data_IF_257688361649
#
_entry.id   IF_257688361649
#
_cell.length_a   1.000
_cell.length_b   1.000
_cell.length_c   1.000
_cell.angle_alpha   90.00
_cell.angle_beta   90.00
_cell.angle_gamma   90.00
#
_symmetry.space_group_name_H-M   'P 1'
#
loop_
_entity.id
_entity.type
_entity.pdbx_description
1 polymer ?
#
# COMPACT_ATOMS: atom_id res chain seq x y z
N UNK A 1 27.77 -19.41 -4.78
CA UNK A 1 26.86 -18.36 -4.35
C UNK A 1 26.13 -18.70 -2.90
N UNK A 2 26.45 -17.78 -2.15
CA UNK A 2 25.32 -18.04 -0.83
C UNK A 2 24.30 -17.56 -0.39
N UNK A 3 22.81 -18.25 -0.50
CA UNK A 3 21.71 -17.63 -0.34
C UNK A 3 20.97 -17.20 0.92
N UNK A 4 21.91 -17.22 2.21
CA UNK A 4 20.92 -17.06 3.53
C UNK A 4 20.48 -16.07 3.71
N UNK A 5 21.47 -14.40 3.38
CA UNK A 5 20.89 -13.33 3.98
C UNK A 5 19.25 -12.93 3.04
N UNK A 6 19.65 -13.80 1.72
CA UNK A 6 18.14 -13.80 1.13
C UNK A 6 16.81 -14.68 1.85
N UNK A 7 17.12 -16.11 2.01
CA UNK A 7 16.38 -17.11 2.90
C UNK A 7 16.17 -16.12 4.26
N UNK A 8 16.93 -15.37 5.07
CA UNK A 8 16.06 -14.95 6.32
C UNK A 8 15.77 -13.70 5.73
N UNK A 9 15.63 -13.06 4.68
CA UNK A 9 14.76 -11.77 4.21
C UNK A 9 13.62 -12.26 3.89
N UNK A 10 13.31 -13.23 3.19
CA UNK A 10 12.00 -13.91 2.76
C UNK A 10 11.07 -14.60 4.00
N UNK A 11 12.11 -15.35 4.87
CA UNK A 11 11.21 -15.75 6.24
C UNK A 11 10.83 -14.46 7.17
N UNK A 12 11.79 -13.28 7.39
CA UNK A 12 11.14 -12.16 7.82
C UNK A 12 10.01 -11.87 7.37
N UNK A 13 9.96 -11.45 5.65
CA UNK A 13 8.29 -11.07 5.29
C UNK A 13 7.71 -11.83 5.28
N UNK A 14 7.56 -13.23 5.43
CA UNK A 14 6.49 -13.97 5.43
C UNK A 14 5.76 -14.30 6.98
N UNK A 15 6.86 -13.76 8.16
CA UNK A 15 6.42 -13.48 9.20
C UNK A 15 5.42 -12.10 9.23
N UNK A 16 5.97 -11.14 8.64
CA UNK A 16 5.41 -10.11 8.59
C UNK A 16 4.18 -9.93 7.84
N UNK A 17 3.81 -10.64 7.16
CA UNK A 17 2.53 -10.79 6.23
C UNK A 17 1.12 -11.03 6.85
N UNK A 18 1.26 -11.84 7.61
CA UNK A 18 -0.29 -11.76 8.69
C UNK A 18 0.43 -10.64 9.99
N UNK A 19 0.97 -10.52 10.00
CA UNK A 19 0.89 -9.38 11.18
C UNK A 19 0.60 -7.57 10.14
N UNK A 20 0.87 -7.37 8.87
CA UNK A 20 0.40 -6.42 8.61
C UNK A 20 -1.46 -6.53 8.21
N UNK A 21 -1.63 -8.01 7.52
CA UNK A 21 -2.80 -8.44 7.76
C UNK A 21 -3.90 -8.21 8.84
N UNK A 22 -3.47 -8.38 9.93
CA UNK A 22 -3.97 -8.47 11.37
C UNK A 22 -4.68 -6.97 11.50
N UNK A 23 -2.94 -6.37 11.52
CA UNK A 23 -2.96 -4.85 11.52
C UNK A 23 -4.03 -3.69 10.67
N UNK A 24 -4.27 -3.92 9.44
CA UNK A 24 -4.95 -3.17 8.55
C UNK A 24 -6.40 -3.55 8.62
N UNK A 25 -6.61 -5.11 9.12
CA UNK A 25 -8.24 -5.51 9.57
C UNK A 25 -8.24 -4.62 10.73
N UNK A 26 -7.50 -4.51 11.63
CA UNK A 26 -8.21 -3.86 13.16
C UNK A 26 -8.14 -2.07 12.76
N UNK A 27 -7.47 -1.64 12.34
CA UNK A 27 -7.85 -0.35 11.77
C UNK A 27 -9.05 0.04 10.89
N UNK A 28 -9.21 -0.61 9.78
CA UNK A 28 -10.18 -0.77 9.53
C UNK A 28 -11.69 -0.95 9.91
N UNK A 29 -11.70 -1.82 11.00
CA UNK A 29 -12.58 -1.96 11.88
C UNK A 29 -12.98 -0.67 12.95
N UNK A 30 -11.71 -0.10 13.47
CA UNK A 30 -11.66 1.20 13.74
C UNK A 30 -12.19 2.06 13.11
N UNK A 31 -11.56 2.24 12.23
CA UNK A 31 -11.99 3.23 11.20
C UNK A 31 -13.82 3.61 11.08
N UNK A 32 -14.15 2.03 10.92
CA UNK A 32 -15.30 1.75 10.31
C UNK A 32 -16.36 2.46 11.70
N UNK A 33 -16.34 1.99 13.23
CA UNK A 33 -16.75 2.42 14.14
C UNK A 33 -16.68 4.13 14.07
N UNK A 34 -15.63 3.99 13.92
CA UNK A 34 -15.36 5.56 14.04
C UNK A 34 -16.83 6.76 13.17
N UNK A 35 -16.45 5.94 11.87
CA UNK A 35 -17.64 6.68 10.74
C UNK A 35 -19.64 6.80 11.30
N UNK A 36 -19.35 5.59 12.13
CA UNK A 36 -20.72 5.17 12.93
C UNK A 36 -21.35 6.05 13.84
N UNK A 37 -20.45 6.34 14.45
CA UNK A 37 -20.51 7.40 15.52
C UNK A 37 -21.05 8.90 15.00
N UNK A 38 -20.27 9.00 14.03
CA UNK A 38 -21.05 10.35 13.44
C UNK A 38 -20.82 11.62 13.72
N UNK A 39 -20.99 12.40 13.66
CA UNK A 39 -20.57 13.92 14.03
C UNK A 39 -18.88 15.07 14.25
N UNK A 40 -18.39 14.33 12.79
CA UNK A 40 -17.39 15.10 12.56
C UNK A 40 -16.05 14.54 14.07
N UNK A 41 -16.46 13.61 14.59
CA UNK A 41 -15.58 13.41 15.86
C UNK A 41 -14.11 12.96 15.25
N UNK A 42 -14.17 12.22 14.14
CA UNK A 42 -13.34 11.63 13.61
C UNK A 42 -12.81 12.38 12.42
N UNK A 43 -11.09 12.75 12.24
CA UNK A 43 -10.72 13.83 10.91
C UNK A 43 -11.14 13.30 9.26
N UNK A 44 -11.43 14.07 9.04
CA UNK A 44 -12.05 14.26 7.38
C UNK A 44 -10.93 12.67 6.58
N UNK A 45 -9.41 12.80 7.28
CA UNK A 45 -8.25 12.34 6.07
C UNK A 45 -8.61 10.81 6.48
N UNK A 46 -9.66 10.08 7.88
CA UNK A 46 -9.86 8.85 7.73
C UNK A 46 -11.03 8.17 6.63
N UNK A 47 -11.76 9.24 6.04
CA UNK A 47 -13.11 9.09 4.90
C UNK A 47 -12.40 9.90 3.71
N UNK A 48 -11.48 10.10 3.41
CA UNK A 48 -11.21 11.00 2.74
C UNK A 48 -9.72 10.75 1.80
N UNK A 49 -9.41 9.74 0.61
CA UNK A 49 -8.28 9.35 0.30
C UNK A 49 -7.46 11.32 0.07
N UNK A 50 -8.42 12.00 -0.93
CA UNK A 50 -7.89 13.43 -1.32
C UNK A 50 -7.24 13.75 0.12
N UNK A 51 -8.10 13.98 1.27
CA UNK A 51 -7.60 14.84 2.65
C UNK A 51 -6.25 14.29 3.38
N UNK A 52 -6.83 12.83 3.10
CA UNK A 52 -5.22 12.12 3.18
C UNK A 52 -3.95 12.45 2.57
N UNK A 53 -4.25 12.37 1.35
CA UNK A 53 -2.56 12.52 0.65
C UNK A 53 -2.25 14.13 0.40
N UNK A 54 -3.25 15.34 0.77
CA UNK A 54 -3.30 16.53 0.66
C UNK A 54 -2.69 16.54 1.90
N UNK A 55 -2.15 15.82 3.22
CA UNK A 55 -1.46 16.28 4.13
C UNK A 55 -0.59 15.41 4.18
N UNK A 56 -0.18 14.30 3.38
CA UNK A 56 0.76 13.43 3.40
C UNK A 56 2.19 14.13 2.64
N UNK A 57 3.38 13.90 3.95
CA UNK A 57 4.08 14.46 3.02
C UNK A 57 5.19 13.21 2.46
N UNK A 58 6.18 13.71 1.72
CA UNK A 58 7.06 12.47 1.07
C UNK A 58 8.67 13.10 1.87
N UNK A 59 8.83 12.64 2.54
CA UNK A 59 10.36 12.65 3.23
C UNK A 59 11.00 11.91 2.86
N UNK A 60 10.78 10.91 1.96
CA UNK A 60 11.71 10.01 1.26
C UNK A 60 13.49 10.70 0.41
N UNK A 61 14.23 10.54 0.78
CA UNK A 61 15.55 10.61 0.47
C UNK A 61 16.25 12.00 0.94
N UNK A 62 16.19 12.45 2.02
CA UNK A 62 16.31 13.42 2.96
C UNK A 62 15.69 15.10 2.18
N UNK A 63 14.49 15.06 2.25
CA UNK A 63 13.68 16.13 1.38
C UNK A 63 13.66 16.39 0.20
N UNK A 64 14.91 15.88 -0.85
CA UNK A 64 14.51 15.86 -2.11
C UNK A 64 12.97 15.50 -2.80
N UNK A 65 12.17 14.62 -2.25
CA UNK A 65 10.70 14.50 -2.91
C UNK A 65 10.30 15.37 -2.38
N UNK A 66 10.06 15.72 -1.22
CA UNK A 66 9.13 16.48 -0.73
C UNK A 66 8.67 18.01 -1.68
N UNK A 67 9.83 18.44 -2.30
CA UNK A 67 9.31 19.78 -3.47
C UNK A 67 8.92 18.92 -4.58
N UNK A 68 9.15 18.22 -5.12
CA UNK A 68 8.47 17.25 -5.73
C UNK A 68 6.84 16.45 -6.18
N UNK A 69 6.77 15.98 -4.71
CA UNK A 69 5.48 15.99 -3.92
C UNK A 69 4.79 16.95 -3.62
N UNK A 70 5.48 17.92 -3.50
CA UNK A 70 4.04 19.22 -2.58
C UNK A 70 4.03 19.90 -3.92
N UNK A 71 5.01 20.42 -5.37
CA UNK A 71 4.81 20.53 -6.51
C UNK A 71 3.84 19.73 -7.31
N UNK A 72 3.22 18.47 -7.40
CA UNK A 72 2.68 17.82 -8.17
C UNK A 72 1.01 17.41 -7.08
N UNK A 73 1.46 16.99 -6.05
CA UNK A 73 0.21 16.91 -4.98
C UNK A 73 -1.21 18.04 -5.35
N UNK A 74 -1.06 19.10 -5.63
CA UNK A 74 -2.27 19.65 -5.71
C UNK A 74 -2.88 19.36 -7.42
N UNK A 75 -1.75 19.22 -7.89
CA UNK A 75 -2.39 18.71 -9.83
C UNK A 75 -2.69 17.51 -9.63
N UNK A 76 -2.51 16.28 -8.36
CA UNK A 76 -3.17 15.18 -8.42
C UNK A 76 -4.20 15.47 -7.33
N UNK A 77 -4.49 16.12 -6.57
CA UNK A 77 -5.53 16.17 -5.72
C UNK A 77 -6.91 17.18 -6.37
N UNK A 78 -6.14 17.59 -7.97
CA UNK A 78 -7.23 18.78 -8.09
C UNK A 78 -7.53 19.62 -7.40
N UNK A 79 -6.96 20.19 -6.31
CA UNK A 79 -7.07 21.61 -5.46
C UNK A 79 -6.34 22.62 -6.05
N UNK A 80 -7.42 23.50 -6.51
CA UNK A 80 -7.26 25.11 -6.83
C UNK A 80 -6.21 25.47 -6.42
N UNK A 81 -5.36 26.35 -6.90
CA UNK A 81 -5.08 26.86 -6.50
C UNK A 81 -6.01 28.44 -5.74
N UNK A 82 -6.20 28.47 -4.36
CA UNK A 82 -7.08 29.83 -4.01
C UNK A 82 -5.75 30.98 -4.81
N UNK A 83 -6.51 31.69 -5.06
CA UNK A 83 -5.21 32.90 -5.44
C UNK A 83 -4.67 33.25 -4.08
N UNK A 84 -2.99 33.04 -4.40
CA UNK A 84 -2.21 33.92 -3.37
C UNK A 84 -2.76 35.33 -2.88
N UNK A 85 -2.88 36.02 -2.25
CA UNK A 85 -3.31 37.08 -1.94
C UNK A 85 -2.67 38.54 -2.50
N UNK A 86 -1.53 37.72 -2.63
CA UNK A 86 -0.56 38.57 -3.54
C UNK A 86 -1.06 39.01 -5.26
N UNK A 87 -2.17 38.51 -5.18
CA UNK A 87 -2.90 38.78 -6.88
C UNK A 87 -4.26 39.72 -6.42
N UNK A 88 -4.15 39.86 -5.11
CA UNK A 88 -5.57 40.99 -4.48
C UNK A 88 -4.81 41.40 -4.02
N UNK A 89 -4.05 43.05 -4.93
CA UNK A 89 -3.97 44.64 -4.22
C UNK A 89 -5.28 45.19 -4.46
N UNK A 90 -6.54 44.70 -4.06
CA UNK A 90 -7.32 45.46 -3.79
C UNK A 90 -8.02 44.89 -1.93
N UNK A 91 -7.18 45.78 -1.16
CA UNK A 91 -7.40 45.44 0.35
C UNK A 91 -8.86 46.47 0.19
N UNK A 92 -9.79 45.24 0.47
CA UNK A 92 -11.48 45.86 1.21
C UNK A 92 -10.41 45.84 2.64
N UNK A 93 -10.84 47.04 3.51
CA UNK A 93 -11.05 47.07 4.88
C UNK A 93 -12.42 46.40 5.12
N UNK A 94 -12.73 45.48 5.93
CA UNK A 94 -13.57 44.67 5.93
C UNK A 94 -14.34 45.20 7.69
N UNK A 95 -15.05 45.87 7.35
CA UNK A 95 -16.37 45.62 8.69
C UNK A 95 -17.56 44.82 7.97
N UNK A 96 -18.20 44.05 8.40
CA UNK A 96 -19.21 43.57 7.48
C UNK A 96 -20.11 44.35 7.01
N UNK A 97 -19.97 44.61 6.12
CA UNK A 97 -21.41 45.06 5.28
C UNK A 97 -22.38 44.32 4.45
N UNK A 98 -23.56 44.68 5.14
CA UNK A 98 -24.74 44.01 5.07
C UNK A 98 -25.31 44.43 3.11
N UNK A 99 -25.01 42.95 2.83
CA UNK A 99 -25.27 43.04 1.23
C UNK A 99 -26.87 42.41 1.15
N UNK A 100 -27.17 43.57 0.57
CA UNK A 100 -29.04 43.43 -0.01
C UNK A 100 -28.82 43.17 -0.98
N UNK A 101 -29.06 41.98 -1.51
CA UNK A 101 -29.50 41.80 -3.21
C UNK A 101 -30.69 42.70 -3.42
N UNK A 102 -30.51 43.44 -4.87
CA UNK A 102 -31.45 43.81 -5.61
C UNK A 102 -31.83 43.25 -6.68
N UNK A 103 -33.26 42.90 -7.06
CA UNK A 103 -33.40 41.67 -8.38
C UNK A 103 -34.25 42.85 -9.46
N UNK A 104 -34.16 44.25 -9.72
CA UNK A 104 -34.70 44.86 -11.20
C UNK A 104 -34.11 45.92 -10.94
N UNK A 105 -34.00 46.77 -12.10
CA UNK A 105 -32.80 47.78 -11.83
C UNK A 105 -33.66 49.06 -11.88
N UNK A 106 -35.01 49.16 -11.27
CA UNK A 106 -35.79 50.52 -10.71
C UNK A 106 -35.54 50.25 -9.03
N UNK A 107 -35.38 49.08 -8.48
CA UNK A 107 -34.89 48.82 -6.55
C UNK A 107 -33.39 49.06 -6.90
N UNK A 108 -32.71 48.65 -8.51
CA UNK A 108 -31.18 49.60 -7.90
C UNK A 108 -31.36 50.77 -8.08
N UNK A 109 -31.68 51.88 -9.22
CA UNK A 109 -31.96 53.10 -9.01
C UNK A 109 -31.94 53.81 -7.71
N UNK A 110 -33.33 53.08 -7.11
CA UNK A 110 -33.83 53.22 -5.90
C UNK A 110 -31.97 53.30 -4.44
N UNK A 111 -31.84 52.38 -4.91
CA UNK A 111 -31.11 51.96 -3.79
C UNK A 111 -29.27 52.53 -4.05
N UNK A 112 -29.33 53.03 -5.23
CA UNK A 112 -27.97 53.49 -5.42
C UNK A 112 -28.46 55.43 -4.94
N UNK A 113 -30.06 55.93 -5.20
CA UNK A 113 -29.79 57.28 -4.48
C UNK A 113 -29.80 57.42 -2.95
N UNK A 114 -30.77 55.92 -2.32
CA UNK A 114 -30.65 55.94 -0.71
C UNK A 114 -29.14 55.82 -0.07
N UNK A 115 -28.34 55.58 -0.93
CA UNK A 115 -27.19 55.03 -0.39
C UNK A 115 -25.91 55.75 -1.59
N UNK A 116 -25.46 56.27 -1.74
CA UNK A 116 -24.65 56.99 -2.87
C UNK A 116 -23.11 56.74 -3.06
N UNK A 117 -22.81 55.83 -1.82
CA UNK A 117 -21.14 55.44 -1.30
C UNK A 117 -21.44 53.59 -1.26
N UNK A 118 -22.80 53.40 -1.58
CA UNK A 118 -22.55 51.70 -1.88
C UNK A 118 -22.10 51.62 -3.50
N UNK A 119 -21.23 50.11 -3.24
CA UNK A 119 -20.51 49.72 -4.70
C UNK A 119 -21.97 48.56 -4.77
N UNK A 120 -22.86 48.67 -6.15
CA UNK A 120 -23.54 48.04 -6.58
C UNK A 120 -22.72 47.38 -7.39
N UNK A 121 -23.03 45.57 -7.03
CA UNK A 121 -22.68 44.89 -7.99
C UNK A 121 -23.58 44.43 -8.53
N UNK A 122 -23.48 44.72 -9.99
CA UNK A 122 -24.62 43.90 -10.86
C UNK A 122 -24.21 42.41 -11.25
N UNK A 123 -24.67 41.52 -10.64
CA UNK A 123 -25.01 40.03 -10.61
C UNK A 123 -25.64 39.92 -11.92
N UNK A 124 -25.75 40.02 -13.00
CA UNK A 124 -25.96 39.65 -14.29
C UNK A 124 -26.28 38.38 -14.48
N UNK A 125 -27.36 37.18 -14.28
CA UNK A 125 -27.65 35.96 -14.38
C UNK A 125 -28.11 36.18 -16.02
N UNK A 126 -26.99 35.55 -16.74
CA UNK A 126 -27.43 35.50 -17.95
C UNK A 126 -28.02 34.07 -18.23
N UNK A 127 -29.11 34.02 -18.27
CA UNK A 127 -29.74 32.22 -18.97
C UNK A 127 -28.77 31.82 -19.61
N UNK A 128 -27.99 30.94 -19.43
CA UNK A 128 -27.70 30.04 -20.63
C UNK A 128 -28.44 29.55 -21.77
N UNK A 129 -28.16 29.85 -22.67
CA UNK A 129 -29.18 29.24 -23.68
C UNK A 129 -28.63 27.73 -23.64
N UNK A 130 -29.56 26.62 -23.57
CA UNK A 130 -29.32 25.37 -23.94
C UNK A 130 -28.56 25.03 -24.46
N UNK A 131 -27.34 24.90 -24.93
CA UNK A 131 -26.57 24.76 -26.03
C UNK A 131 -25.09 25.14 -25.87
N UNK A 132 -24.58 26.41 -24.97
CA UNK A 132 -23.44 26.94 -24.76
C UNK A 132 -22.54 25.93 -23.64
N UNK A 133 -22.39 24.55 -23.96
CA UNK A 133 -20.80 24.35 -23.40
C UNK A 133 -20.14 25.20 -23.35
N UNK A 134 -19.91 26.42 -22.24
CA UNK A 134 -18.48 26.83 -22.90
C UNK A 134 -17.49 25.77 -22.96
N UNK A 135 -16.50 26.24 -23.46
CA UNK A 135 -15.64 25.00 -23.92
C UNK A 135 -15.09 24.96 -22.76
N UNK A 136 -14.45 24.33 -21.64
CA UNK A 136 -13.73 23.98 -20.42
C UNK A 136 -12.46 24.14 -21.36
N UNK A 137 -11.58 24.74 -20.52
CA UNK A 137 -9.73 24.70 -21.14
C UNK A 137 -9.81 22.92 -21.15
N UNK A 138 -8.79 22.46 -22.31
CA UNK A 138 -8.79 20.70 -21.68
C UNK A 138 -8.69 20.86 -20.38
N UNK A 139 -7.13 21.20 -19.88
CA UNK A 139 -6.48 21.11 -18.92
C UNK A 139 -7.41 21.38 -17.35
N UNK A 140 -8.44 22.03 -17.30
CA UNK A 140 -9.52 22.45 -16.60
C UNK A 140 -10.44 21.42 -16.14
N UNK A 141 -10.59 20.71 -17.51
CA UNK A 141 -11.32 19.30 -17.72
C UNK A 141 -10.53 18.44 -17.32
N UNK A 142 -9.77 18.06 -17.39
CA UNK A 142 -8.71 17.07 -16.90
C UNK A 142 -8.42 17.03 -15.32
N UNK A 143 -8.63 17.85 -14.56
CA UNK A 143 -8.41 19.04 -13.29
C UNK A 143 -9.65 18.29 -12.74
N UNK A 144 -10.94 18.67 -13.33
CA UNK A 144 -12.62 18.22 -12.85
C UNK A 144 -12.62 16.87 -12.77
N UNK A 145 -12.15 15.96 -13.87
CA UNK A 145 -11.98 14.57 -13.72
C UNK A 145 -11.03 13.99 -12.75
N UNK A 146 -9.86 14.53 -12.76
CA UNK A 146 -9.21 13.80 -11.45
C UNK A 146 -9.57 14.41 -9.83
N UNK A 147 -10.78 15.24 -9.50
CA UNK A 147 -11.22 15.73 -8.17
C UNK A 147 -12.58 14.60 -8.04
N UNK A 148 -13.67 14.42 -9.40
CA UNK A 148 -14.29 13.34 -9.66
C UNK A 148 -13.69 12.22 -9.22
N UNK A 149 -12.96 11.55 -9.73
CA UNK A 149 -12.28 10.31 -9.51
C UNK A 149 -11.37 9.70 -7.93
N UNK A 150 -11.24 11.03 -7.51
CA UNK A 150 -10.91 11.00 -6.20
C UNK A 150 -11.57 10.74 -5.05
N UNK A 151 -13.25 11.72 -5.46
CA UNK A 151 -14.44 11.87 -4.74
C UNK A 151 -14.99 10.48 -4.90
N UNK A 152 -14.71 9.62 -5.73
CA UNK A 152 -15.45 8.69 -5.86
C UNK A 152 -14.97 7.22 -5.51
N UNK A 153 -13.47 7.59 -5.16
CA UNK A 153 -12.27 6.78 -4.76
C UNK A 153 -13.24 5.57 -3.62
N UNK A 154 -12.84 4.80 -3.09
CA UNK A 154 -12.92 4.11 -1.82
C UNK A 154 -12.17 4.88 -0.43
N UNK A 155 -13.22 4.65 0.51
CA UNK A 155 -12.58 4.85 1.44
C UNK A 155 -11.84 4.11 2.13
N UNK A 156 -10.86 4.84 2.95
CA UNK A 156 -9.51 4.45 3.66
C UNK A 156 -9.75 2.62 4.23
N UNK A 157 -11.30 2.74 5.18
CA UNK A 157 -11.29 1.23 5.27
C UNK A 157 -11.20 -0.06 4.44
N UNK A 158 -11.86 0.74 3.30
CA UNK A 158 -11.77 -0.49 2.12
C UNK A 158 -10.81 -0.72 1.69
N UNK A 159 -9.55 0.03 1.60
CA UNK A 159 -8.50 -0.11 1.09
C UNK A 159 -7.69 -0.67 1.85
N UNK A 160 -7.70 -0.67 3.32
CA UNK A 160 -7.04 -1.38 4.25
C UNK A 160 -7.70 -2.64 4.26
N UNK A 161 -8.84 -2.95 4.07
CA UNK A 161 -9.41 -4.30 4.08
C UNK A 161 -8.52 -5.06 2.60
N UNK A 162 -8.53 -4.52 0.92
CA UNK A 162 -7.70 -4.80 0.13
C UNK A 162 -6.18 -5.02 0.66
N UNK A 163 -5.70 -4.25 1.51
CA UNK A 163 -4.29 -4.70 1.75
C UNK A 163 -4.11 -5.61 2.57
N UNK A 164 -4.77 -5.84 3.55
CA UNK A 164 -5.52 -6.95 4.28
C UNK A 164 -5.43 -8.69 3.70
N UNK A 165 -6.37 -8.42 2.52
CA UNK A 165 -6.61 -9.52 1.52
C UNK A 165 -5.57 -9.79 0.63
N UNK A 166 -4.54 -8.66 0.14
CA UNK A 166 -3.79 -8.86 -0.47
C UNK A 166 -2.19 -9.54 0.67
N UNK A 167 -2.55 -8.93 1.96
CA UNK A 167 -1.23 -9.84 2.78
C UNK A 167 -1.85 -10.84 3.54
N UNK A 168 -2.61 -11.67 2.77
CA UNK A 168 -2.90 -13.19 3.43
C UNK A 168 -3.15 -13.71 2.48
N UNK A 169 -2.69 -13.51 0.66
CA UNK A 169 -3.05 -14.52 -0.24
C UNK A 169 -1.50 -13.99 -0.83
N UNK A 170 -0.71 -13.37 -0.14
CA UNK A 170 0.85 -13.32 -0.29
C UNK A 170 1.67 -14.09 -0.21
N UNK A 171 1.91 -14.96 -1.07
CA UNK A 171 3.11 -15.70 -1.13
C UNK A 171 4.28 -15.42 -1.71
N UNK A 172 5.75 -15.83 -0.86
CA UNK A 172 6.78 -15.55 -1.71
C UNK A 172 6.64 -16.18 -2.85
N UNK A 173 6.56 -15.16 -3.63
CA UNK A 173 7.19 -15.45 -5.37
C UNK A 173 8.38 -15.09 -5.77
N UNK A 174 9.27 -15.76 -6.96
CA UNK A 174 10.67 -15.88 -6.72
C UNK A 174 10.75 -15.25 -8.49
N UNK A 175 10.65 -14.36 -8.56
CA UNK A 175 10.86 -14.17 -10.46
C UNK A 175 12.54 -14.29 -10.90
N UNK A 176 12.48 -15.13 -12.26
CA UNK A 176 14.00 -15.04 -12.59
C UNK A 176 15.03 -16.03 -12.34
N UNK A 177 16.14 -15.91 -12.82
CA UNK A 177 17.33 -17.67 -11.91
C UNK A 177 17.46 -17.79 -10.88
N UNK A 178 16.79 -17.18 -9.74
CA UNK A 178 17.06 -17.45 -8.41
C UNK A 178 15.37 -18.23 -8.15
N UNK A 179 14.49 -17.68 -8.78
CA UNK A 179 13.27 -18.28 -8.61
C UNK A 179 13.51 -19.79 -9.27
N UNK A 180 14.03 -19.55 -10.45
CA UNK A 180 14.05 -21.00 -10.76
C UNK A 180 15.21 -21.77 -10.54
N UNK A 181 16.02 -22.05 -9.58
CA UNK A 181 17.19 -22.21 -8.65
C UNK A 181 16.57 -22.83 -7.51
N UNK A 182 15.78 -22.39 -7.13
CA UNK A 182 14.62 -22.32 -6.06
C UNK A 182 14.17 -23.48 -6.29
N UNK A 183 13.23 -23.19 -7.15
CA UNK A 183 12.07 -24.51 -7.77
C UNK A 183 12.60 -25.28 -8.41
N UNK A 184 14.10 -25.54 -9.29
CA UNK A 184 14.52 -26.52 -9.50
C UNK A 184 15.26 -26.97 -8.54
N UNK A 185 15.12 -26.94 -7.21
CA UNK A 185 16.05 -27.33 -6.21
C UNK A 185 14.55 -28.55 -5.84
N UNK A 186 14.10 -29.65 -6.89
CA UNK A 186 12.95 -30.24 -6.82
C UNK A 186 13.86 -31.09 -5.32
N UNK A 187 12.38 -31.03 -4.17
CA UNK A 187 12.22 -31.71 -3.22
C UNK A 187 11.96 -33.47 -3.52
N UNK A 188 13.56 -33.81 -2.96
CA UNK A 188 13.80 -35.44 -3.65
C UNK A 188 13.17 -35.76 -2.04
N UNK A 189 12.06 -36.38 -2.30
CA UNK A 189 11.66 -37.36 -0.94
C UNK A 189 13.07 -38.34 -0.32
N UNK A 190 13.44 -38.48 -0.96
CA UNK A 190 14.44 -38.96 -1.02
C UNK A 190 15.72 -38.02 0.36
N UNK A 191 16.47 -37.26 -0.13
CA UNK A 191 17.20 -36.49 0.77
C UNK A 191 16.78 -35.83 1.57
N UNK A 192 15.05 -35.49 1.68
CA UNK A 192 14.40 -34.90 3.00
C UNK A 192 14.28 -36.34 4.33
N UNK A 193 13.77 -37.83 3.15
CA UNK A 193 13.81 -38.58 4.49
C UNK A 193 15.12 -39.05 4.57
N UNK A 194 16.08 -39.30 4.32
CA UNK A 194 17.77 -39.15 4.54
C UNK A 194 18.24 -38.40 5.71
N UNK A 195 17.80 -36.99 5.74
CA UNK A 195 17.98 -35.69 6.53
C UNK A 195 17.37 -36.14 7.49
N UNK A 196 16.04 -36.07 8.23
CA UNK A 196 15.12 -36.51 8.95
C UNK A 196 16.24 -37.61 9.95
N UNK A 197 16.02 -38.72 9.20
CA UNK A 197 16.48 -39.94 9.89
C UNK A 197 18.24 -39.86 10.48
N UNK A 198 18.71 -38.45 10.08
CA UNK A 198 20.04 -38.68 10.37
C UNK A 198 19.99 -37.65 11.68
N UNK A 199 18.91 -37.05 11.31
CA UNK A 199 18.89 -35.73 12.87
C UNK A 199 17.84 -36.60 13.75
N UNK A 200 17.42 -37.48 13.34
CA UNK A 200 16.64 -38.34 14.59
C UNK A 200 17.53 -39.16 15.36
N UNK A 201 18.86 -40.14 14.57
CA UNK A 201 19.60 -40.58 15.04
C UNK A 201 20.45 -39.80 16.24
N UNK A 202 21.37 -38.61 15.59
CA UNK A 202 21.66 -37.56 16.39
C UNK A 202 21.26 -37.42 18.13
N UNK A 203 20.12 -37.01 17.48
CA UNK A 203 19.23 -36.91 18.48
C UNK A 203 18.97 -37.54 19.67
N UNK A 204 18.89 -38.39 19.74
CA UNK A 204 17.88 -40.27 20.14
C UNK A 204 19.40 -40.76 20.57
N UNK A 205 20.40 -40.32 20.03
CA UNK A 205 21.66 -40.91 20.50
C UNK A 205 23.06 -40.08 20.39
N UNK A 206 23.31 -39.21 21.77
CA UNK A 206 24.13 -38.17 21.78
C UNK A 206 25.01 -38.87 21.48
N UNK A 207 26.32 -38.19 20.19
CA UNK A 207 27.69 -38.63 20.56
C UNK A 207 27.96 -39.72 19.45
N UNK A 208 26.58 -40.13 18.78
CA UNK A 208 26.83 -41.37 18.00
C UNK A 208 27.57 -40.36 16.37
N UNK A 209 29.31 -40.74 15.93
CA UNK A 209 29.36 -40.44 14.97
C UNK A 209 29.08 -41.60 13.26
N UNK A 210 28.19 -40.94 12.55
CA UNK A 210 28.11 -41.11 11.19
C UNK A 210 29.10 -42.25 10.66
N UNK A 211 29.28 -43.17 10.99
CA UNK A 211 30.49 -44.42 10.36
C UNK A 211 30.23 -44.34 8.89
N UNK A 212 30.89 -44.90 8.56
CA UNK A 212 30.64 -45.79 6.98
C UNK A 212 29.64 -46.60 7.09
N UNK A 213 29.78 -47.48 8.15
CA UNK A 213 28.58 -48.57 8.39
C UNK A 213 27.31 -47.89 8.68
N UNK A 214 27.24 -46.96 9.56
CA UNK A 214 25.67 -46.60 9.99
C UNK A 214 25.29 -46.07 8.52
N UNK A 215 26.20 -44.74 7.78
CA UNK A 215 25.61 -44.40 6.54
C UNK A 215 25.56 -45.91 5.21
N UNK A 216 25.78 -46.81 5.36
CA UNK A 216 25.44 -48.13 4.43
C UNK A 216 24.34 -48.39 5.16
N UNK A 217 23.92 -48.45 6.56
CA UNK A 217 22.52 -48.62 6.76
C UNK A 217 21.51 -48.57 6.52
N UNK A 218 21.94 -46.67 6.76
CA UNK A 218 20.52 -45.88 6.57
C UNK A 218 20.46 -46.14 5.44
N UNK A 219 21.41 -45.76 3.97
CA UNK A 219 21.10 -46.04 2.61
C UNK A 219 20.06 -47.32 2.61
N UNK A 220 20.03 -48.96 3.29
CA UNK A 220 19.60 -49.53 3.40
C UNK A 220 18.73 -49.40 3.98
N UNK A 221 18.22 -48.99 5.04
CA UNK A 221 16.78 -48.40 5.42
C UNK A 221 15.82 -47.77 4.37
N UNK A 222 16.75 -46.56 3.77
CA UNK A 222 15.96 -45.82 3.31
C UNK A 222 15.39 -46.56 1.49
N UNK A 223 15.90 -47.50 1.28
CA UNK A 223 15.60 -48.43 0.16
C UNK A 223 14.33 -49.29 0.22
N UNK A 224 14.30 -49.96 1.71
CA UNK A 224 13.41 -50.88 2.23
C UNK A 224 12.10 -49.39 2.54
N UNK A 225 11.85 -48.51 3.40
CA UNK A 225 11.25 -47.77 3.96
C UNK A 225 10.62 -46.97 2.17
N UNK A 226 11.71 -46.39 1.63
CA UNK A 226 10.83 -46.08 0.37
C UNK A 226 10.21 -46.48 -0.38
N UNK A 227 10.82 -47.69 -0.71
CA UNK A 227 10.09 -48.77 -0.96
C UNK A 227 9.31 -48.49 -2.76
N UNK A 228 10.28 -47.86 -3.21
CA UNK A 228 10.48 -47.24 -5.06
C UNK A 228 11.31 -48.07 -5.65
N UNK A 229 10.89 -48.93 -6.58
CA UNK A 229 11.38 -49.21 -7.60
C UNK A 229 12.51 -48.17 -8.76
N UNK A 230 12.13 -47.23 -8.64
CA UNK A 230 12.88 -46.56 -9.62
C UNK A 230 13.80 -45.93 -8.90
N UNK A 231 14.07 -45.62 -7.26
CA UNK A 231 14.69 -45.18 -6.37
C UNK A 231 16.27 -46.18 -5.68
N UNK A 232 17.32 -46.01 -5.94
CA UNK A 232 18.13 -47.04 -5.26
C UNK A 232 18.97 -45.79 -4.79
N UNK A 233 18.97 -45.94 -3.11
CA UNK A 233 19.58 -45.03 -2.60
C UNK A 233 20.86 -45.64 -2.32
N UNK A 234 22.22 -44.67 -2.81
CA UNK A 234 23.21 -44.94 -2.21
C UNK A 234 23.89 -44.20 -1.23
N UNK A 235 24.76 -45.14 -1.10
CA UNK A 235 26.09 -44.27 0.38
C UNK A 235 26.47 -43.04 0.17
N UNK A 236 26.50 -42.53 -1.11
CA UNK A 236 26.89 -41.32 -1.48
C UNK A 236 25.66 -40.19 -1.31
N UNK A 237 25.06 -41.00 -1.76
CA UNK A 237 23.29 -39.89 -1.81
C UNK A 237 22.86 -39.63 -0.20
N UNK A 238 23.44 -40.86 0.92
CA UNK A 238 23.55 -40.51 2.01
C UNK A 238 24.62 -39.57 2.32
N UNK A 239 25.66 -39.54 2.36
CA UNK A 239 26.39 -38.25 2.18
C UNK A 239 26.25 -37.30 1.67
N UNK A 240 25.89 -36.89 0.72
CA UNK A 240 25.37 -35.94 -0.09
C UNK A 240 24.04 -34.96 0.87
N UNK A 241 23.11 -35.97 1.48
CA UNK A 241 22.42 -35.49 2.28
C UNK A 241 22.62 -34.83 3.11
N UNK A 242 23.39 -35.82 4.10
CA UNK A 242 24.37 -35.24 5.36
C UNK A 242 24.71 -33.88 5.29
N UNK A 243 25.87 -33.99 4.24
CA UNK A 243 27.28 -33.08 4.53
C UNK A 243 26.19 -31.74 3.88
N UNK A 244 25.12 -31.73 2.94
CA UNK A 244 24.51 -30.45 2.32
C UNK A 244 23.57 -29.66 3.38
N UNK A 245 23.93 -29.54 4.76
CA UNK A 245 23.09 -29.21 5.99
C UNK A 245 23.71 -27.66 5.53
N UNK A 246 22.60 -26.62 5.47
CA UNK A 246 22.39 -25.12 5.70
C UNK A 246 23.07 -25.09 7.51
N UNK A 247 23.85 -24.32 7.70
CA UNK A 247 24.42 -23.88 8.87
C UNK A 247 23.11 -23.46 9.58
N UNK A 248 22.58 -24.28 10.39
CA UNK A 248 21.12 -23.47 11.21
C UNK A 248 21.92 -23.09 12.23
N UNK A 249 22.10 -21.56 12.63
CA UNK A 249 22.74 -20.90 13.33
C UNK A 249 22.50 -21.17 14.83
N UNK A 250 23.10 -21.76 15.73
CA UNK A 250 22.99 -21.82 16.70
C UNK A 250 23.24 -20.38 17.52
N UNK A 251 21.77 -19.52 17.28
CA UNK A 251 21.42 -18.84 18.66
C UNK A 251 20.16 -18.14 18.53
#
# INVERSE_FOLDING_TARGET
>A
MDYTPFREHMKKAKGLAPKIAKAARELATLLNEAGEVGGGVAPDEFFSICELLDKTDNTENGGHNQYIWAAVRKTITGTRHAPTSDDTELKADAAPRAVKTVFSDEEAEAAQQAEPNAKLIRVVVVPMKAGDKSERAPEEEARNMLHYAWGKAPHLPTILETVAQAAEGWAPRESGAIGAAIASRKASPTTEYLRAFSEHLRRDLPGVILSGSIVTAMAGTANVVLNDARLDVSTDDVRKAIAARPVEDSN
#
